data_IF_949277780754
#
_entry.id   IF_949277780754
#
_cell.length_a   1.000
_cell.length_b   1.000
_cell.length_c   1.000
_cell.angle_alpha   90.00
_cell.angle_beta   90.00
_cell.angle_gamma   90.00
#
_symmetry.space_group_name_H-M   'P 1'
#
loop_
_entity.id
_entity.type
_entity.pdbx_description
1 polymer ?
#
# COMPACT_ATOMS: atom_id res chain seq x y z
N UNK A 1 -15.84 -9.45 11.22
CA UNK A 1 -16.67 -8.07 10.69
C UNK A 1 -15.43 -7.86 10.11
N UNK A 2 -15.42 -7.55 8.66
CA UNK A 2 -14.23 -6.55 8.13
C UNK A 2 -13.41 -5.35 8.75
N UNK A 3 -12.74 -5.56 8.79
CA UNK A 3 -11.77 -4.07 9.21
C UNK A 3 -12.06 -2.91 8.41
N UNK A 4 -12.30 -1.76 9.33
CA UNK A 4 -12.55 -0.88 8.76
C UNK A 4 -11.04 0.08 7.94
N UNK A 5 -10.77 0.51 6.76
CA UNK A 5 -9.30 0.67 6.25
C UNK A 5 -9.02 1.88 7.13
N UNK A 6 -9.63 2.53 7.32
CA UNK A 6 -9.50 3.84 8.31
C UNK A 6 -8.39 3.36 9.99
N UNK A 7 -9.31 2.39 10.12
CA UNK A 7 -8.35 1.98 11.28
C UNK A 7 -6.99 1.15 11.41
N UNK A 8 -7.09 0.55 10.21
CA UNK A 8 -5.66 -0.23 9.73
C UNK A 8 -4.56 1.12 9.19
N UNK A 9 -5.50 1.75 8.50
CA UNK A 9 -4.36 2.95 7.79
C UNK A 9 -3.79 3.54 9.69
N UNK A 10 -4.60 4.04 10.68
CA UNK A 10 -4.62 5.32 11.80
C UNK A 10 -2.99 3.62 12.81
N UNK A 11 -3.15 2.85 12.29
CA UNK A 11 -2.34 1.77 13.22
C UNK A 11 -0.91 1.83 12.08
N UNK A 12 -0.59 1.81 10.86
CA UNK A 12 -0.07 1.56 10.02
C UNK A 12 0.40 3.18 9.99
N UNK A 13 0.02 3.94 10.59
CA UNK A 13 0.23 5.46 10.36
C UNK A 13 1.31 5.90 11.89
N UNK A 14 0.47 4.84 13.24
CA UNK A 14 1.33 4.78 14.56
C UNK A 14 2.40 4.29 14.29
N UNK A 15 2.82 3.32 13.72
CA UNK A 15 3.56 2.27 13.85
C UNK A 15 4.74 2.64 12.94
N UNK A 16 4.51 3.09 11.59
CA UNK A 16 5.79 3.15 10.32
C UNK A 16 7.04 3.41 10.49
N UNK A 17 7.22 4.60 11.70
CA UNK A 17 8.23 5.45 11.88
C UNK A 17 8.86 6.35 10.69
N UNK A 18 9.85 5.87 10.16
CA UNK A 18 9.99 6.82 8.98
C UNK A 18 10.11 6.59 7.02
N UNK A 19 9.61 4.88 7.67
CA UNK A 19 8.94 4.24 6.55
C UNK A 19 8.55 5.50 5.32
N UNK A 20 8.77 5.34 4.15
CA UNK A 20 8.21 5.93 2.56
C UNK A 20 6.52 5.17 2.59
N UNK A 21 5.90 6.01 2.23
CA UNK A 21 4.47 4.99 2.39
C UNK A 21 3.82 5.74 0.71
N UNK A 22 2.98 4.78 0.27
CA UNK A 22 2.81 4.93 -1.25
C UNK A 22 0.91 4.24 -1.31
N UNK A 23 0.53 5.54 -0.72
CA UNK A 23 -1.19 4.98 -0.38
C UNK A 23 -1.71 5.63 -1.80
N UNK A 24 -2.46 4.43 -2.24
CA UNK A 24 -3.05 4.76 -3.50
C UNK A 24 -5.10 5.03 -3.34
N UNK A 25 -5.40 4.79 -4.47
CA UNK A 25 -6.88 4.80 -4.33
C UNK A 25 -7.66 5.44 -3.60
N UNK A 26 -8.39 4.61 -2.68
CA UNK A 26 -9.37 4.28 -1.61
C UNK A 26 -8.47 4.84 -0.42
N UNK A 27 -7.13 4.46 -0.15
CA UNK A 27 -6.33 4.60 0.93
C UNK A 27 -5.57 6.13 1.23
N UNK A 28 -5.66 7.17 0.20
CA UNK A 28 -5.05 7.75 -0.03
C UNK A 28 -5.73 9.16 0.55
N UNK A 29 -6.98 9.53 0.43
CA UNK A 29 -7.84 10.00 1.51
C UNK A 29 -8.09 10.74 2.65
N UNK A 30 -7.86 8.63 3.55
CA UNK A 30 -7.84 8.99 4.65
C UNK A 30 -6.25 9.26 5.28
N UNK A 31 -5.30 8.64 4.22
CA UNK A 31 -4.02 8.93 5.03
C UNK A 31 -3.39 10.12 4.93
N UNK A 32 -3.80 11.26 3.65
CA UNK A 32 -3.70 12.75 3.76
C UNK A 32 -4.05 13.34 5.51
N UNK A 33 -5.15 12.97 6.06
CA UNK A 33 -5.02 13.74 6.91
C UNK A 33 -4.43 13.03 8.63
N UNK A 34 -4.41 11.60 8.14
CA UNK A 34 -3.83 10.96 9.25
C UNK A 34 -1.88 11.29 9.08
N UNK A 35 -1.66 11.69 8.26
CA UNK A 35 0.09 11.72 7.77
C UNK A 35 0.38 12.71 6.88
N UNK A 36 0.28 14.02 7.02
CA UNK A 36 -0.15 15.09 5.73
C UNK A 36 1.12 15.45 5.83
N UNK A 37 2.60 15.59 6.51
CA UNK A 37 3.64 15.88 6.17
C UNK A 37 4.95 15.09 6.38
N UNK A 38 4.22 13.80 6.02
CA UNK A 38 5.44 12.67 5.89
C UNK A 38 5.91 12.37 5.05
N UNK A 39 6.69 11.17 4.66
CA UNK A 39 7.30 10.32 3.31
C UNK A 39 6.53 9.52 2.55
N UNK A 40 5.38 10.26 2.30
CA UNK A 40 4.38 9.85 2.00
C UNK A 40 4.55 10.20 -0.13
N UNK A 41 3.91 9.49 -1.02
CA UNK A 41 3.80 9.56 -2.65
C UNK A 41 2.34 8.88 -3.05
N UNK A 42 1.06 9.87 -3.28
CA UNK A 42 -0.02 8.94 -3.71
C UNK A 42 0.28 8.90 -5.41
N UNK A 43 -0.28 7.86 -5.62
CA UNK A 43 -1.06 7.74 -6.93
C UNK A 43 -2.25 8.01 -7.16
N UNK A 44 -2.95 9.10 -7.86
CA UNK A 44 -4.49 9.43 -7.87
C UNK A 44 -4.25 9.62 -9.88
N UNK A 45 -5.21 9.02 -9.82
CA UNK A 45 -5.51 9.00 -11.73
C UNK A 45 -4.09 8.05 -12.36
N UNK A 46 -3.60 6.94 -11.60
CA UNK A 46 -2.64 6.02 -11.73
C UNK A 46 -2.87 4.39 -11.00
N UNK A 47 -4.42 3.99 -12.03
CA UNK A 47 -4.59 2.43 -11.00
C UNK A 47 -3.42 1.65 -10.72
N UNK A 48 -3.14 0.15 -10.41
CA UNK A 48 -2.02 -0.48 -10.49
C UNK A 48 -0.36 0.20 -10.45
N UNK A 49 -0.47 1.25 -10.25
CA UNK A 49 0.74 2.08 -10.40
C UNK A 49 1.35 2.19 -8.98
N UNK A 50 1.18 2.03 -7.72
CA UNK A 50 1.12 1.92 -6.46
C UNK A 50 2.42 0.78 -6.64
N UNK A 51 2.52 -0.61 -6.66
CA UNK A 51 3.46 -1.56 -6.33
C UNK A 51 4.74 -1.20 -6.78
N UNK A 52 4.54 -0.81 -8.48
CA UNK A 52 5.92 -0.56 -9.29
C UNK A 52 6.42 1.15 -8.76
N UNK A 53 6.29 2.01 -8.25
CA UNK A 53 5.95 3.13 -7.34
C UNK A 53 7.16 2.66 -6.41
N UNK A 54 6.49 1.56 -5.20
CA UNK A 54 7.01 1.53 -4.10
C UNK A 54 8.13 0.63 -4.25
N UNK A 55 8.03 -0.26 -5.32
CA UNK A 55 9.54 -1.17 -6.10
C UNK A 55 10.82 -0.07 -6.43
N UNK A 56 10.64 1.10 -6.96
CA UNK A 56 11.34 1.94 -7.21
C UNK A 56 12.30 2.69 -6.18
N UNK A 57 11.49 2.82 -5.22
CA UNK A 57 11.39 4.05 -4.10
C UNK A 57 12.58 2.55 -3.03
N UNK A 58 11.87 1.49 -2.94
CA UNK A 58 12.63 0.23 -2.23
C UNK A 58 14.15 0.06 -2.70
N UNK A 59 14.33 -0.02 -3.87
CA UNK A 59 15.73 0.28 -4.41
C UNK A 59 16.48 1.65 -4.68
N UNK A 60 15.70 2.60 -4.39
CA UNK A 60 16.46 4.05 -4.49
C UNK A 60 16.81 4.16 -3.17
N UNK A 61 16.48 3.46 -1.83
CA UNK A 61 16.53 4.10 -0.26
C UNK A 61 16.41 2.78 0.22
N UNK A 62 17.87 1.45 -0.13
CA UNK A 62 17.31 0.26 0.54
C UNK A 62 17.50 0.01 2.33
N UNK A 63 17.90 1.33 2.99
CA UNK A 63 18.13 1.83 4.05
C UNK A 63 16.50 2.72 4.72
N UNK A 64 15.59 2.27 3.77
CA UNK A 64 14.54 2.27 4.26
C UNK A 64 13.38 1.87 4.31
N UNK A 65 12.52 1.46 4.60
CA UNK A 65 11.20 0.51 4.70
C UNK A 65 10.25 1.65 3.80
N UNK A 66 9.87 1.08 2.76
CA UNK A 66 8.77 1.25 2.01
C UNK A 66 7.09 0.37 2.05
N UNK A 67 6.27 1.17 2.33
CA UNK A 67 5.17 0.82 2.74
C UNK A 67 4.07 1.11 1.31
N UNK A 68 3.68 -0.49 0.76
CA UNK A 68 2.57 0.44 -0.49
C UNK A 68 1.30 0.07 0.18
N UNK A 69 0.05 1.08 0.18
CA UNK A 69 -0.94 0.76 0.68
C UNK A 69 -2.20 0.82 -0.73
N UNK A 70 -2.36 -0.54 -0.99
CA UNK A 70 -3.01 -0.90 -2.32
C UNK A 70 -4.45 -1.32 -2.19
N UNK A 71 -5.17 -0.93 -3.16
CA UNK A 71 -6.13 -1.77 -3.39
C UNK A 71 -6.40 -3.44 -3.89
N UNK A 72 -7.20 -4.50 -3.67
CA UNK A 72 -7.22 -5.34 -4.43
C UNK A 72 -7.21 -5.12 -6.41
N UNK A 73 -8.36 -4.39 -6.22
CA UNK A 73 -8.98 -3.65 -8.11
C UNK A 73 -7.85 -2.91 -8.53
N UNK A 74 -6.88 -2.49 -8.03
CA UNK A 74 -5.05 -1.54 -8.23
C UNK A 74 -4.71 -2.24 -8.48
N UNK A 75 -4.04 -3.32 -7.68
CA UNK A 75 -3.24 -4.43 -8.02
C UNK A 75 -3.63 -5.28 -9.16
N UNK A 76 -4.98 -5.76 -9.40
CA UNK A 76 -5.49 -6.67 -10.31
C UNK A 76 -4.83 -5.67 -11.88
N UNK A 77 -5.38 -4.59 -11.83
CA UNK A 77 -4.79 -3.45 -13.47
C UNK A 77 -3.45 -3.61 -13.50
N UNK A 78 -2.21 -4.04 -12.64
CA UNK A 78 -1.01 -4.29 -13.03
C UNK A 78 -0.69 -5.28 -12.16
N UNK A 79 -1.14 -6.44 -12.45
CA UNK A 79 -0.82 -7.91 -11.62
C UNK A 79 0.70 -8.52 -11.94
N UNK A 80 1.43 -8.25 -13.09
CA UNK A 80 2.67 -8.53 -13.38
C UNK A 80 3.68 -7.90 -12.42
N UNK A 81 3.75 -6.31 -11.63
CA UNK A 81 4.13 -6.45 -10.92
C UNK A 81 4.51 -6.87 -9.82
N UNK A 82 3.99 -8.34 -9.49
CA UNK A 82 4.48 -9.12 -8.83
C UNK A 82 5.56 -9.50 -9.31
N UNK A 83 5.47 -10.02 -10.27
CA UNK A 83 6.80 -11.09 -10.83
C UNK A 83 7.94 -9.68 -11.14
N UNK A 84 7.88 -8.97 -11.08
CA UNK A 84 8.82 -7.71 -11.02
C UNK A 84 9.46 -7.60 -10.04
N UNK A 85 8.30 -7.24 -8.69
CA UNK A 85 8.90 -6.95 -7.31
C UNK A 85 9.56 -8.64 -6.79
N UNK A 86 9.26 -9.35 -7.23
CA UNK A 86 9.63 -10.66 -7.21
C UNK A 86 11.32 -10.80 -7.15
N UNK A 87 11.28 -10.61 -8.86
CA UNK A 87 12.77 -10.61 -9.16
C UNK A 87 13.55 -9.75 -9.01
N UNK A 88 13.07 -8.79 -8.31
CA UNK A 88 14.31 -7.67 -7.75
C UNK A 88 14.75 -7.91 -5.87
N UNK A 89 13.62 -8.66 -5.80
CA UNK A 89 13.57 -8.60 -4.25
C UNK A 89 14.25 -7.69 -3.26
N UNK A 90 13.45 -6.60 -3.24
CA UNK A 90 13.50 -5.70 -2.45
C UNK A 90 13.69 -5.97 -0.70
N UNK A 91 14.65 -6.28 -0.19
CA UNK A 91 14.55 -6.64 1.38
C UNK A 91 13.69 -5.86 2.60
N UNK A 92 13.07 -4.37 2.03
CA UNK A 92 12.42 -3.16 2.68
C UNK A 92 10.86 -3.58 2.39
N UNK A 93 10.59 -3.86 1.20
CA UNK A 93 9.20 -3.61 0.82
C UNK A 93 8.15 -4.79 1.75
N UNK A 94 7.23 -3.66 1.86
CA UNK A 94 6.07 -4.33 2.29
C UNK A 94 4.75 -3.87 1.50
N UNK A 95 3.78 -4.85 0.74
CA UNK A 95 2.70 -4.46 -0.03
C UNK A 95 1.28 -4.86 0.83
N UNK A 96 0.61 -3.75 1.09
CA UNK A 96 -0.46 -3.97 1.91
C UNK A 96 -1.69 -4.22 1.24
N UNK A 97 -2.48 -4.80 0.79
CA UNK A 97 -3.73 -5.18 -0.34
C UNK A 97 -4.83 -4.80 0.62
N UNK A 98 -5.37 -3.93 0.47
CA UNK A 98 -6.72 -3.57 0.92
C UNK A 98 -7.93 -4.39 0.31
N UNK A 99 -8.15 -5.60 0.56
CA UNK A 99 -9.21 -6.58 0.06
C UNK A 99 -10.56 -6.05 0.39
N UNK A 100 -11.60 -5.34 -0.80
CA UNK A 100 -12.77 -5.57 -0.35
C UNK A 100 -13.62 -5.92 -1.83
N UNK A 101 -13.05 -6.77 -2.63
CA UNK A 101 -13.73 -7.01 -3.91
C UNK A 101 -14.05 -6.09 -4.84
N UNK A 102 -14.13 -4.69 -4.92
CA UNK A 102 -14.58 -3.65 -5.65
C UNK A 102 -14.10 -3.12 -5.98
N UNK A 103 -13.93 -2.01 -7.16
CA UNK A 103 -13.77 -1.04 -7.45
C UNK A 103 -14.72 0.51 -7.10
N UNK A 104 -14.12 0.42 -5.77
CA UNK A 104 -14.90 1.65 -4.71
C UNK A 104 -14.99 2.84 -5.26
N UNK A 105 -13.71 3.15 -6.48
CA UNK A 105 -13.72 4.58 -6.63
C UNK A 105 -14.26 4.71 -7.86
N UNK A 106 -14.67 4.00 -8.83
CA UNK A 106 -15.68 4.04 -9.89
C UNK A 106 -16.63 3.57 -9.75
N UNK A 107 -17.08 3.18 -8.50
CA UNK A 107 -19.17 3.15 -8.53
C UNK A 107 -19.16 1.82 -7.47
N UNK A 108 -18.49 1.11 -7.13
CA UNK A 108 -18.29 -0.07 -6.52
C UNK A 108 -18.75 -1.24 -7.41
N UNK A 109 -18.78 -1.59 -8.39
CA UNK A 109 -19.07 -2.37 -8.80
C UNK A 109 -17.13 -3.68 -8.76
N UNK A 110 -17.84 -5.19 -8.71
CA UNK A 110 -16.88 -5.86 -8.80
C UNK A 110 -15.76 -6.11 -9.29
N UNK A 111 -14.72 -6.38 -8.75
CA UNK A 111 -13.29 -6.51 -9.55
C UNK A 111 -13.03 -7.90 -10.55
N UNK A 112 -12.75 -7.99 -11.22
CA UNK A 112 -12.77 -9.64 -11.88
C UNK A 112 -12.19 -10.54 -11.32
N UNK A 113 -13.39 -11.41 -11.18
CA UNK A 113 -12.95 -12.50 -10.52
C UNK A 113 -13.39 -12.15 -8.75
N UNK A 114 -13.55 -11.17 -8.43
CA UNK A 114 -14.50 -10.99 -6.92
C UNK A 114 -13.59 -11.16 -5.92
N UNK A 115 -14.07 -11.49 -4.80
CA UNK A 115 -13.40 -12.11 -3.44
C UNK A 115 -12.49 -13.27 -3.44
N UNK A 116 -13.51 -13.68 -4.88
CA UNK A 116 -12.52 -15.34 -5.07
C UNK A 116 -10.88 -15.17 -5.28
N UNK A 117 -10.35 -14.58 -5.80
CA UNK A 117 -9.08 -14.12 -6.21
C UNK A 117 -7.87 -14.24 -5.12
N UNK A 118 -7.15 -15.09 -5.11
CA UNK A 118 -6.37 -15.43 -4.23
C UNK A 118 -4.97 -14.52 -4.55
N UNK A 119 -4.87 -13.02 -4.19
CA UNK A 119 -3.86 -12.72 -4.07
C UNK A 119 -2.32 -12.82 -3.44
N UNK A 120 -2.68 -13.90 -2.57
CA UNK A 120 -1.06 -14.88 -1.54
C UNK A 120 -0.78 -15.48 -2.20
N UNK A 121 -1.61 -16.69 -3.02
CA UNK A 121 -1.21 -17.99 -3.49
C UNK A 121 -0.28 -17.13 -5.23
N UNK A 122 -0.95 -15.82 -5.42
CA UNK A 122 -0.11 -14.84 -6.08
C UNK A 122 1.40 -14.68 -6.19
N UNK A 123 1.04 -13.83 -4.99
CA UNK A 123 2.20 -13.46 -5.08
C UNK A 123 3.66 -14.45 -4.15
N UNK A 124 2.87 -15.38 -3.77
CA UNK A 124 3.78 -16.78 -3.39
C UNK A 124 3.95 -16.91 -4.98
N UNK A 125 4.05 -17.37 -5.50
CA UNK A 125 3.90 -18.05 -6.63
C UNK A 125 4.78 -17.24 -7.72
N UNK A 126 4.52 -16.12 -7.76
CA UNK A 126 5.87 -14.95 -7.97
C UNK A 126 7.26 -14.82 -7.79
N UNK A 127 7.06 -15.36 -6.12
CA UNK A 127 8.25 -15.73 -5.62
C UNK A 127 8.57 -14.21 -4.51
N UNK A 128 7.31 -14.21 -3.76
CA UNK A 128 7.32 -13.22 -2.54
C UNK A 128 7.89 -14.08 -1.18
N UNK A 129 8.77 -13.31 -0.81
CA UNK A 129 9.57 -13.71 0.57
C UNK A 129 8.40 -14.85 1.58
N UNK A 130 7.38 -13.66 1.76
CA UNK A 130 6.47 -14.05 2.27
C UNK A 130 5.08 -13.36 1.86
N UNK A 131 3.55 -14.29 2.02
CA UNK A 131 2.28 -13.43 2.05
C UNK A 131 1.20 -14.01 2.52
N UNK A 132 0.61 -13.37 3.32
CA UNK A 132 -0.82 -13.85 4.08
C UNK A 132 -1.63 -12.81 4.34
N UNK A 133 -2.73 -13.28 4.92
CA UNK A 133 -4.28 -12.70 5.12
C UNK A 133 -4.36 -12.51 6.38
N UNK A 134 -4.72 -11.37 6.66
CA UNK A 134 -5.28 -10.86 7.76
C UNK A 134 -6.87 -10.18 7.97
N UNK A 135 -7.51 -10.59 8.66
CA UNK A 135 -8.88 -10.09 8.72
C UNK A 135 -9.76 -9.75 10.20
N UNK A 136 -8.64 -9.87 10.92
CA UNK A 136 -9.21 -8.95 12.18
C UNK A 136 -8.08 -7.91 12.71
N UNK A 137 -8.69 -6.50 13.22
CA UNK A 137 -7.98 -5.37 13.81
C UNK A 137 -7.13 -5.84 14.68
N UNK A 138 -7.61 -6.67 15.90
CA UNK A 138 -6.36 -7.00 16.86
C UNK A 138 -5.44 -8.03 16.03
N UNK A 139 -5.70 -8.83 15.66
CA UNK A 139 -4.58 -9.56 14.62
C UNK A 139 -3.15 -8.72 14.26
N UNK A 140 -4.26 -7.62 13.02
CA UNK A 140 -3.11 -6.44 12.79
C UNK A 140 -2.40 -5.86 13.63
N UNK A 141 -3.16 -5.49 14.68
CA UNK A 141 -2.22 -4.79 15.75
C UNK A 141 -1.08 -5.34 15.97
N UNK A 142 -1.92 -7.03 16.44
CA UNK A 142 -0.51 -7.74 17.25
C UNK A 142 0.73 -8.10 16.30
N UNK A 143 0.35 -7.89 15.07
CA UNK A 143 1.07 -8.74 13.83
C UNK A 143 2.42 -7.32 13.34
N UNK A 144 1.17 -6.21 13.01
CA UNK A 144 2.16 -5.13 12.70
C UNK A 144 3.62 -4.66 13.41
N UNK A 145 3.72 -4.74 14.54
CA UNK A 145 5.36 -4.15 14.75
C UNK A 145 6.55 -5.23 14.01
N UNK A 146 5.67 -6.93 13.58
CA UNK A 146 6.95 -7.57 13.11
C UNK A 146 6.76 -7.34 11.39
N UNK A 147 5.74 -7.18 10.85
CA UNK A 147 5.20 -7.08 9.67
C UNK A 147 6.44 -5.70 9.29
N UNK A 148 6.63 -5.03 10.05
CA UNK A 148 7.59 -3.67 9.62
C UNK A 148 8.58 -3.46 10.13
N UNK A 149 9.02 -4.90 10.69
CA UNK A 149 10.74 -5.31 10.91
C UNK A 149 10.99 -6.44 9.90
N UNK A 150 10.11 -7.48 9.34
CA UNK A 150 10.76 -8.31 8.55
C UNK A 150 11.15 -8.27 7.17
N UNK A 151 12.10 -9.19 6.35
CA UNK A 151 12.47 -9.03 5.62
C UNK A 151 11.08 -9.03 4.15
N UNK A 152 11.30 -8.55 3.06
CA UNK A 152 10.58 -8.49 2.40
C UNK A 152 11.23 -9.18 0.82
N UNK A 153 10.53 -8.94 -0.43
CA UNK A 153 9.08 -8.56 -0.32
C UNK A 153 8.14 -9.35 0.01
N UNK A 154 7.21 -8.65 1.09
CA UNK A 154 5.97 -9.33 1.97
C UNK A 154 4.43 -8.40 1.13
N UNK A 155 4.15 -9.34 1.04
CA UNK A 155 2.39 -8.55 0.55
C UNK A 155 1.96 -9.22 1.57
N UNK A 156 0.41 -8.35 2.26
CA UNK A 156 -0.31 -8.71 3.02
C UNK A 156 -1.46 -8.27 2.81
N UNK A 157 -2.09 -9.47 2.56
CA UNK A 157 -3.44 -9.09 2.10
C UNK A 157 -4.30 -8.66 3.46
N UNK A 158 -5.25 -7.57 3.16
CA UNK A 158 -5.67 -7.33 4.79
C UNK A 158 -7.42 -7.27 4.17
N UNK A 159 -8.15 -8.27 4.73
CA UNK A 159 -9.49 -8.26 4.31
C UNK A 159 -10.17 -7.21 4.91
N UNK A 160 -10.92 -6.13 4.24
CA UNK A 160 -11.42 -4.77 4.84
C UNK A 160 -12.92 -4.44 4.01
N UNK A 161 -13.71 -3.80 4.81
CA UNK A 161 -14.83 -3.01 4.26
C UNK A 161 -14.22 -1.82 3.84
N UNK A 162 -15.42 -1.34 2.58
CA UNK A 162 -15.09 -0.14 2.08
C UNK A 162 -14.68 1.05 3.00
N UNK A 163 -14.36 1.93 2.31
CA UNK A 163 -13.08 3.37 2.94
C UNK A 163 -14.71 4.49 3.51
N UNK A 164 -14.68 5.10 4.17
CA UNK A 164 -15.24 6.26 4.49
C UNK A 164 -15.49 7.16 3.00
N UNK A 165 -14.50 7.25 2.61
CA UNK A 165 -13.88 8.14 1.38
C UNK A 165 -13.41 7.65 0.09
N UNK A 166 -13.74 7.79 -0.92
CA UNK A 166 -12.82 7.35 -2.02
C UNK A 166 -12.30 8.78 -2.82
N UNK A 167 -11.37 9.35 -3.65
CA UNK A 167 -10.35 9.91 -4.44
C UNK A 167 -11.48 11.14 -4.99
N UNK A 168 -12.81 10.52 -5.37
CA UNK A 168 -13.79 11.12 -5.96
C UNK A 168 -15.03 11.48 -5.28
N UNK A 169 -15.12 11.55 -4.05
CA UNK A 169 -15.72 11.43 -3.00
C UNK A 169 -15.05 13.32 -2.00
N UNK A 170 -13.39 13.11 -1.25
CA UNK A 170 -12.50 13.48 -0.96
C UNK A 170 -11.79 13.92 -1.94
N UNK A 171 -12.15 15.18 -2.65
CA UNK A 171 -10.64 15.18 -3.58
C UNK A 171 -9.32 16.50 -2.84
N UNK A 172 -8.68 16.51 -3.44
CA UNK A 172 -7.14 17.06 -3.37
C UNK A 172 -5.82 16.22 -3.35
N UNK A 173 -4.77 16.54 -2.38
CA UNK A 173 -3.40 16.46 -2.63
C UNK A 173 -2.84 17.23 -3.78
N UNK A 174 -1.78 17.63 -3.48
CA UNK A 174 -0.54 17.95 -4.23
C UNK A 174 -0.69 17.22 -5.63
N UNK A 175 -0.27 17.98 -6.90
CA UNK A 175 0.19 17.35 -8.12
C UNK A 175 1.76 16.57 -8.15
N UNK A 176 1.27 15.30 -8.25
CA UNK A 176 2.49 14.58 -8.44
C UNK A 176 3.77 14.95 -8.36
N UNK A 177 4.24 16.07 -9.47
CA UNK A 177 5.44 16.19 -9.74
C UNK A 177 5.66 17.34 -8.29
N UNK A 178 4.48 17.60 -7.79
CA UNK A 178 5.11 18.69 -6.50
C UNK A 178 5.55 17.54 -5.14
N UNK A 179 4.69 16.50 -5.05
CA UNK A 179 4.53 15.64 -4.36
C UNK A 179 5.87 14.92 -4.40
N UNK A 180 6.67 14.54 -5.45
CA UNK A 180 7.71 13.52 -5.62
C UNK A 180 9.12 14.80 -5.33
N UNK A 181 9.23 16.47 -5.98
CA UNK A 181 10.19 17.04 -5.31
C UNK A 181 9.95 16.92 -3.54
N UNK A 182 8.93 17.30 -2.95
CA UNK A 182 9.06 17.20 -1.92
C UNK A 182 9.78 16.12 -1.21
N UNK A 183 9.01 14.96 -1.33
CA UNK A 183 9.52 13.60 -0.95
C UNK A 183 11.33 13.40 -1.36
N UNK A 184 11.42 13.86 -2.77
CA UNK A 184 12.95 13.80 -2.76
C UNK A 184 13.83 14.64 -2.00
N UNK A 185 13.16 15.58 -1.43
CA UNK A 185 13.79 17.07 -0.51
C UNK A 185 14.21 16.57 0.77
N UNK A 186 12.88 15.81 1.09
CA UNK A 186 13.10 15.38 2.61
C UNK A 186 13.64 14.32 2.56
N UNK A 187 13.60 13.15 1.67
CA UNK A 187 14.89 12.30 1.80
C UNK A 187 16.17 12.66 1.41
N UNK A 188 16.42 13.81 0.81
CA UNK A 188 18.00 14.30 0.84
C UNK A 188 18.42 14.60 2.20
N UNK A 189 17.60 15.28 3.04
CA UNK A 189 18.12 16.58 4.27
C UNK A 189 17.90 15.28 5.32
N UNK A 190 17.62 14.03 5.60
CA UNK A 190 17.97 12.85 6.70
C UNK A 190 19.06 11.95 6.24
N UNK A 191 19.56 12.68 4.99
CA UNK A 191 21.34 11.99 4.64
C UNK A 191 22.09 13.15 5.18
N UNK A 192 21.98 14.10 5.52
CA UNK A 192 23.29 14.89 5.98
C UNK A 192 23.20 15.03 7.47
#
# INVERSE_FOLDING_TARGET
>A
MAMKPEEVLRAIAAGRGDAICVPTMTTAPAWRTLAPDDLSITCVGFMGGASALGLGLALARPERRVLVLDGDGSLLMQLGSLATIAGARPRNLVHFLFKNGVYHTSGAQEIPGGFDVDFVMMAKGAGYRAAYTIGDLGEFRRRLPKILTEEGPLLVELVTGLAAETPMTARGGKPFHQQAEELRQRLLRVGA
#
